data_IF_688200126827
#
_entry.id   IF_688200126827
#
_cell.length_a   1.000
_cell.length_b   1.000
_cell.length_c   1.000
_cell.angle_alpha   90.00
_cell.angle_beta   90.00
_cell.angle_gamma   90.00
#
_symmetry.space_group_name_H-M   'P 1'
#
loop_
_entity.id
_entity.type
_entity.pdbx_description
1 polymer ?
#
# COMPACT_ATOMS: atom_id res chain seq x y z
N UNK A 1 10.59 -24.47 -23.82
CA UNK A 1 9.24 -23.97 -23.73
C UNK A 1 8.88 -22.35 -23.10
N UNK A 2 9.12 -21.89 -24.09
CA UNK A 2 8.65 -20.21 -23.76
C UNK A 2 7.73 -19.64 -23.57
N UNK A 3 7.32 -19.81 -22.17
CA UNK A 3 5.90 -19.09 -21.77
C UNK A 3 5.84 -18.45 -20.09
N UNK A 4 6.67 -17.44 -20.03
CA UNK A 4 6.79 -16.23 -19.24
C UNK A 4 5.73 -15.30 -19.51
N UNK A 5 4.86 -16.23 -20.03
CA UNK A 5 4.09 -15.10 -20.00
C UNK A 5 3.05 -14.40 -18.20
N UNK A 6 3.55 -13.33 -18.29
CA UNK A 6 3.55 -12.30 -17.43
C UNK A 6 2.03 -12.46 -17.24
N UNK A 7 1.05 -12.14 -15.88
CA UNK A 7 0.01 -12.47 -16.26
C UNK A 7 -0.16 -10.71 -14.91
N UNK A 8 -1.25 -9.99 -15.12
CA UNK A 8 -1.92 -9.15 -13.81
C UNK A 8 -2.80 -9.51 -13.54
N UNK A 9 -2.62 -10.06 -12.09
CA UNK A 9 -3.58 -10.12 -10.93
C UNK A 9 -4.55 -8.75 -10.08
N UNK A 10 -5.28 -8.81 -9.40
CA UNK A 10 -6.00 -8.33 -8.18
C UNK A 10 -5.17 -8.88 -7.35
N UNK A 11 -4.39 -8.30 -6.12
CA UNK A 11 -3.54 -8.57 -5.10
C UNK A 11 -3.94 -7.49 -4.05
N UNK A 12 -4.72 -6.65 -4.33
CA UNK A 12 -5.21 -5.59 -2.86
C UNK A 12 -6.45 -5.89 -1.95
N UNK A 13 -6.00 -4.87 -1.31
CA UNK A 13 -6.81 -5.45 -0.10
C UNK A 13 -8.28 -4.72 -0.26
N UNK A 14 -9.28 -5.03 0.20
CA UNK A 14 -11.00 -4.68 -0.10
C UNK A 14 -11.26 -3.20 0.62
N UNK A 15 -10.37 -3.24 1.90
CA UNK A 15 -10.76 -2.10 2.67
C UNK A 15 -9.71 -0.40 2.02
N UNK A 16 -8.59 -0.59 1.19
CA UNK A 16 -8.11 0.24 0.54
C UNK A 16 -9.12 1.07 0.03
N UNK A 17 -9.22 2.55 -0.61
CA UNK A 17 -9.48 3.31 -1.34
C UNK A 17 -8.53 3.23 -2.59
N UNK A 18 -9.25 4.05 -3.94
CA UNK A 18 -8.32 4.27 -4.71
C UNK A 18 -6.89 5.05 -4.64
N UNK A 19 -5.96 4.04 -4.53
CA UNK A 19 -4.51 4.56 -4.68
C UNK A 19 -3.97 5.32 -6.22
N UNK A 20 -3.46 6.39 -6.27
CA UNK A 20 -3.20 7.53 -7.26
C UNK A 20 -1.84 7.62 -7.36
N UNK A 21 -1.13 7.47 -8.71
CA UNK A 21 -0.10 7.99 -9.14
C UNK A 21 0.16 9.18 -8.35
N UNK A 22 1.07 9.99 -8.01
CA UNK A 22 1.31 11.89 -7.84
C UNK A 22 1.23 12.22 -9.00
N UNK A 23 0.55 13.08 -8.81
CA UNK A 23 -0.04 14.45 -9.85
C UNK A 23 1.15 14.69 -10.69
N UNK A 24 1.61 14.13 -11.44
CA UNK A 24 2.93 14.26 -12.49
C UNK A 24 2.56 16.11 -13.09
N UNK A 25 1.60 16.17 -13.57
CA UNK A 25 0.77 17.47 -14.16
C UNK A 25 1.05 18.55 -13.61
N UNK A 26 0.99 18.72 -12.37
CA UNK A 26 1.17 19.90 -11.13
C UNK A 26 2.63 19.91 -11.47
N UNK A 27 3.39 19.34 -11.25
CA UNK A 27 5.01 19.75 -11.40
C UNK A 27 5.20 19.57 -12.41
N UNK A 28 4.92 19.45 -13.51
CA UNK A 28 5.57 19.52 -15.20
C UNK A 28 6.60 20.49 -15.26
N UNK A 29 6.20 21.68 -14.89
CA UNK A 29 7.35 22.70 -15.26
C UNK A 29 8.54 22.93 -14.10
N UNK A 30 8.45 21.60 -13.21
CA UNK A 30 9.72 21.30 -11.89
C UNK A 30 10.50 19.90 -12.35
N UNK A 31 11.77 19.41 -12.51
CA UNK A 31 12.46 18.58 -12.31
C UNK A 31 11.76 17.42 -11.52
N UNK A 32 11.16 18.11 -10.04
CA UNK A 32 10.67 17.26 -9.27
C UNK A 32 9.59 17.68 -8.36
N UNK A 33 8.90 16.61 -7.52
CA UNK A 33 7.85 17.40 -6.64
C UNK A 33 8.27 17.50 -5.51
N UNK A 34 8.02 18.66 -4.61
CA UNK A 34 8.35 19.25 -3.46
C UNK A 34 8.20 17.92 -2.31
N UNK A 35 9.42 17.68 -1.82
CA UNK A 35 9.23 16.41 -0.47
C UNK A 35 8.23 16.55 0.12
N UNK A 36 7.38 18.19 0.76
CA UNK A 36 6.32 17.80 1.72
C UNK A 36 4.74 17.77 1.20
N UNK A 37 4.76 17.87 -0.29
CA UNK A 37 3.70 17.62 -1.14
C UNK A 37 4.18 15.82 -1.42
N UNK A 38 5.47 15.32 -1.23
CA UNK A 38 5.47 13.81 -1.30
C UNK A 38 5.09 13.08 -0.32
N UNK A 39 5.05 14.19 0.80
CA UNK A 39 5.61 13.15 2.03
C UNK A 39 3.69 13.46 2.75
N UNK A 40 3.02 14.82 2.12
CA UNK A 40 1.41 14.89 2.52
C UNK A 40 1.03 14.06 1.77
N UNK A 41 1.00 13.84 0.73
CA UNK A 41 0.58 12.39 -0.39
C UNK A 41 0.62 11.30 0.22
N UNK A 42 1.68 10.83 0.52
CA UNK A 42 2.21 9.70 0.92
C UNK A 42 1.09 9.21 2.66
N UNK A 43 1.49 10.27 3.61
CA UNK A 43 0.60 9.98 4.43
C UNK A 43 -1.26 10.32 4.31
N UNK A 44 -1.11 10.96 3.33
CA UNK A 44 -2.99 11.14 3.02
C UNK A 44 -3.23 9.83 1.85
N UNK A 45 -2.73 9.39 1.27
CA UNK A 45 -3.48 7.93 0.54
C UNK A 45 -3.11 6.78 1.12
N UNK A 46 -4.08 5.76 0.71
CA UNK A 46 -3.38 3.89 1.16
C UNK A 46 -1.95 3.83 0.57
N UNK A 47 -1.46 3.41 0.94
CA UNK A 47 -0.27 2.57 0.33
C UNK A 47 0.06 1.38 0.28
N UNK A 48 0.30 0.61 -0.59
CA UNK A 48 0.58 -0.84 -0.44
C UNK A 48 1.86 -0.83 -0.22
N UNK A 49 2.63 -1.85 0.92
CA UNK A 49 3.61 -1.99 0.83
C UNK A 49 4.33 -3.61 0.30
N UNK A 50 5.16 -4.12 0.74
CA UNK A 50 5.93 -5.69 -0.24
C UNK A 50 4.94 -6.53 0.58
N UNK A 51 5.27 -7.55 -0.72
CA UNK A 51 4.33 -8.80 -0.54
C UNK A 51 5.46 -9.86 -0.11
N UNK A 52 5.19 -10.81 0.74
CA UNK A 52 5.98 -11.75 1.12
C UNK A 52 5.29 -13.34 0.91
N UNK A 53 6.30 -13.70 0.84
CA UNK A 53 5.61 -15.25 0.14
C UNK A 53 5.67 -16.20 1.69
N UNK A 54 4.73 -16.33 2.42
CA UNK A 54 5.01 -18.05 2.92
C UNK A 54 5.28 -19.41 2.37
N UNK A 55 6.48 -19.77 2.31
CA UNK A 55 6.56 -21.11 2.24
C UNK A 55 5.57 -22.40 2.31
N UNK A 56 5.96 -22.20 4.03
CA UNK A 56 5.19 -23.54 4.69
C UNK A 56 3.30 -23.17 4.65
N UNK A 57 2.93 -22.06 4.29
CA UNK A 57 1.65 -22.00 4.42
C UNK A 57 1.15 -22.27 3.22
N UNK A 58 1.99 -21.65 2.15
CA UNK A 58 1.74 -21.72 0.54
C UNK A 58 0.82 -20.10 0.44
N UNK A 59 1.18 -19.51 0.60
CA UNK A 59 0.02 -18.26 0.95
C UNK A 59 0.74 -17.18 1.06
N UNK A 60 0.88 -15.83 0.50
CA UNK A 60 1.46 -14.34 -0.12
C UNK A 60 0.36 -13.41 1.21
N UNK A 61 1.37 -12.82 1.88
CA UNK A 61 1.12 -11.72 2.56
C UNK A 61 1.43 -10.42 1.92
N UNK A 62 0.59 -9.26 2.22
CA UNK A 62 0.61 -7.96 1.68
C UNK A 62 0.06 -7.04 2.16
N UNK A 63 1.45 -5.99 2.50
CA UNK A 63 0.93 -4.87 3.72
C UNK A 63 0.40 -3.77 2.74
N UNK A 64 -0.77 -3.28 3.79
CA UNK A 64 -1.69 -2.05 3.57
C UNK A 64 -1.31 -0.99 4.52
N UNK A 65 -0.71 0.79 4.14
CA UNK A 65 -0.68 1.53 4.97
C UNK A 65 -1.88 2.30 4.97
N UNK A 66 -2.81 2.28 5.83
CA UNK A 66 -4.11 2.94 5.36
C UNK A 66 -3.98 4.72 5.67
N UNK A 67 -4.65 5.49 4.91
CA UNK A 67 -4.50 6.70 4.64
C UNK A 67 -4.75 7.21 6.13
N UNK A 68 -3.73 8.66 6.17
CA UNK A 68 -4.38 9.77 7.29
C UNK A 68 -5.56 10.24 7.32
N UNK A 69 -6.12 10.77 8.27
CA UNK A 69 -7.80 11.81 7.53
C UNK A 69 -6.57 13.21 7.37
N UNK A 70 -7.26 13.89 6.28
CA UNK A 70 -6.99 15.23 5.91
C UNK A 70 -6.45 16.60 7.13
N UNK A 71 -7.51 16.34 8.13
CA UNK A 71 -7.91 17.22 9.18
C UNK A 71 -7.30 16.44 10.30
N UNK A 72 -7.41 17.10 11.14
CA UNK A 72 -7.45 16.83 12.62
C UNK A 72 -6.16 15.84 13.32
N UNK A 73 -5.82 14.96 12.29
CA UNK A 73 -4.26 14.88 12.61
C UNK A 73 -3.14 15.36 12.33
N UNK A 74 -1.94 14.82 13.29
CA UNK A 74 -1.10 15.24 12.83
C UNK A 74 0.09 14.13 11.81
N UNK A 75 0.35 14.74 10.17
CA UNK A 75 0.59 13.99 9.18
C UNK A 75 2.23 13.20 9.71
N UNK A 76 2.29 12.31 10.22
CA UNK A 76 3.27 11.56 10.68
C UNK A 76 2.95 9.70 10.11
N UNK A 77 3.81 9.41 9.38
CA UNK A 77 3.71 8.11 8.47
C UNK A 77 3.43 6.75 9.51
N UNK A 78 4.33 7.19 10.64
CA UNK A 78 4.66 6.29 11.66
C UNK A 78 2.60 6.09 12.50
N UNK A 79 1.76 7.16 12.11
CA UNK A 79 0.57 6.58 12.48
C UNK A 79 -0.57 6.15 12.14
N UNK A 80 -0.14 5.71 10.64
CA UNK A 80 -0.75 5.15 9.54
C UNK A 80 -1.02 3.57 9.90
N UNK A 81 -2.47 3.27 9.89
CA UNK A 81 -2.24 2.05 10.67
C UNK A 81 -2.12 0.73 9.64
N UNK A 82 -1.83 -0.32 9.60
CA UNK A 82 -1.00 -1.56 8.96
C UNK A 82 -2.32 -1.97 8.80
N UNK A 83 -2.67 -2.89 8.15
CA UNK A 83 -3.08 -4.10 7.90
C UNK A 83 -2.10 -5.38 6.78
N UNK A 84 -2.66 -6.10 7.42
CA UNK A 84 -2.30 -7.26 6.19
C UNK A 84 -3.48 -8.43 5.72
N UNK A 85 -2.94 -8.16 4.51
CA UNK A 85 -4.01 -8.97 3.56
C UNK A 85 -3.46 -9.89 3.27
N UNK A 86 -4.26 -11.47 3.47
CA UNK A 86 -3.63 -12.74 3.00
C UNK A 86 -4.27 -13.38 1.84
N UNK A 87 -3.48 -13.65 0.48
CA UNK A 87 -3.74 -14.09 -0.64
C UNK A 87 -3.77 -15.96 -0.65
N UNK A 88 -3.94 -16.61 -1.58
CA UNK A 88 -3.59 -17.87 -1.63
C UNK A 88 -2.44 -17.81 -2.86
N UNK A 89 -1.92 -19.02 -3.07
CA UNK A 89 -0.81 -19.63 -4.41
C UNK A 89 -1.17 -18.38 -5.70
N UNK A 90 -2.24 -18.39 -5.58
CA UNK A 90 -2.75 -17.75 -6.98
C UNK A 90 -3.30 -16.32 -6.72
N UNK A 91 -3.08 -15.70 -5.99
CA UNK A 91 -3.02 -14.69 -5.33
C UNK A 91 -4.85 -14.19 -5.32
N UNK A 92 -5.38 -15.32 -4.99
CA UNK A 92 -6.30 -15.09 -4.63
C UNK A 92 -7.06 -14.37 -3.14
N UNK A 93 -7.72 -13.59 -2.80
CA UNK A 93 -7.69 -13.48 -1.27
C UNK A 93 -8.27 -13.92 -0.45
N UNK A 94 -7.57 -14.19 0.44
CA UNK A 94 -8.05 -15.15 1.79
C UNK A 94 -8.91 -14.23 2.97
N UNK A 95 -8.67 -13.30 2.97
CA UNK A 95 -8.52 -12.41 4.57
C UNK A 95 -7.61 -11.27 4.99
N UNK A 96 -8.08 -10.14 5.42
CA UNK A 96 -7.50 -9.07 5.74
C UNK A 96 -7.49 -8.57 7.22
N UNK A 97 -6.81 -8.38 7.72
CA UNK A 97 -6.64 -7.84 9.32
C UNK A 97 -5.49 -6.77 9.31
N UNK A 98 -5.95 -5.92 10.44
CA UNK A 98 -5.50 -4.64 11.14
C UNK A 98 -4.25 -4.79 12.33
N UNK A 99 -3.34 -4.84 12.22
CA UNK A 99 -2.25 -5.16 13.01
C UNK A 99 -1.58 -4.07 14.04
N UNK A 100 -2.49 -3.03 13.80
CA UNK A 100 -1.88 -1.82 14.57
C UNK A 100 -1.34 -0.79 13.85
N UNK A 101 -0.30 -0.17 14.54
CA UNK A 101 0.08 1.25 13.54
C UNK A 101 1.72 1.13 13.97
N UNK A 102 2.63 1.53 13.53
CA UNK A 102 4.40 2.03 13.61
C UNK A 102 4.36 2.53 15.07
N UNK A 103 3.75 3.30 15.85
CA UNK A 103 4.04 3.59 17.11
C UNK A 103 4.51 2.84 18.05
N UNK A 104 3.66 1.65 17.85
CA UNK A 104 3.84 -0.10 18.49
C UNK A 104 4.76 -0.70 18.82
N UNK A 105 5.51 -0.50 18.18
CA UNK A 105 7.18 -1.33 17.74
C UNK A 105 8.33 -0.20 18.21
#
# INVERSE_FOLDING_TARGET
>A
MNTDKETTVYGGSNEAGSITSLDADKFSKKSAAPNEYIYQKACTSDLYGGILYDKYRNVYYRFLRKALPEKGVRLRWENKKVSVVVMDADFKYLGETEIGDLNEF
#
